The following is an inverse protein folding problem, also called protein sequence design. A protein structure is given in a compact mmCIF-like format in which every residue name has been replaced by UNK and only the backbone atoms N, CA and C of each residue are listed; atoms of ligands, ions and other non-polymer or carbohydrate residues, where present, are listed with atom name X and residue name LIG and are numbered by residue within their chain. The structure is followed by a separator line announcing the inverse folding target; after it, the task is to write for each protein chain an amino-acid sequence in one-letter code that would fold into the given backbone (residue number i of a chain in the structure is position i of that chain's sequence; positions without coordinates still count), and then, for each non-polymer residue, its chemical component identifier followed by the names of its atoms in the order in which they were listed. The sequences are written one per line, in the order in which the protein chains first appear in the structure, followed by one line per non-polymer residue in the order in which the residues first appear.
data_IF_199856727467
#
_entry.id   IF_199856727467
#
_cell.length_a   1.000
_cell.length_b   1.000
_cell.length_c   1.000
_cell.angle_alpha   90.00
_cell.angle_beta   90.00
_cell.angle_gamma   90.00
#
_symmetry.space_group_name_H-M   'P 1'
#
loop_
_entity.id
_entity.type
_entity.pdbx_description
1 polymer ?
#
# COMPACT_ATOMS: atom_id res chain seq x y z
N UNK A 1 -3.93 28.03 -2.70
CA UNK A 1 -3.21 26.98 -3.80
C UNK A 1 -1.82 26.17 -3.15
N UNK A 2 -1.58 25.21 -1.79
CA UNK A 2 -0.24 25.74 -1.42
C UNK A 2 0.57 25.32 -2.49
N UNK A 3 1.87 25.67 -1.99
CA UNK A 3 3.30 26.26 -2.80
C UNK A 3 3.35 24.67 -3.34
N UNK A 4 3.57 23.83 -2.74
CA UNK A 4 3.53 22.17 -2.69
C UNK A 4 2.72 21.69 -3.57
N UNK A 5 1.07 22.05 -3.80
CA UNK A 5 0.42 21.75 -4.53
C UNK A 5 0.71 22.30 -6.31
N UNK A 6 1.16 23.73 -6.25
CA UNK A 6 1.43 24.07 -7.45
C UNK A 6 2.81 23.27 -8.56
N UNK A 7 3.36 22.60 -7.64
CA UNK A 7 5.28 22.20 -7.74
C UNK A 7 4.46 20.73 -8.09
N UNK A 8 3.44 19.89 -7.64
CA UNK A 8 3.20 18.79 -8.42
C UNK A 8 2.34 18.75 -9.41
N UNK A 9 1.59 20.05 -9.40
CA UNK A 9 1.11 20.11 -11.11
C UNK A 9 1.53 20.17 -11.97
N UNK A 10 2.63 21.02 -11.58
CA UNK A 10 3.84 21.38 -12.60
C UNK A 10 4.99 20.60 -13.39
N UNK A 11 4.76 19.69 -12.21
CA UNK A 11 6.10 17.92 -12.54
C UNK A 11 4.98 17.24 -13.19
N UNK A 12 3.48 16.79 -12.37
CA UNK A 12 3.05 15.73 -13.83
C UNK A 12 2.54 16.54 -14.81
N UNK A 13 2.69 17.95 -15.21
CA UNK A 13 2.41 18.12 -16.90
C UNK A 13 4.17 18.02 -17.66
N UNK A 14 5.15 18.09 -16.56
CA UNK A 14 6.46 18.17 -17.63
C UNK A 14 7.02 16.66 -17.35
N UNK A 15 6.09 15.49 -16.85
CA UNK A 15 6.63 14.13 -17.23
C UNK A 15 6.90 14.04 -18.70
N UNK A 16 7.63 12.96 -18.87
CA UNK A 16 8.05 12.50 -20.16
C UNK A 16 6.89 11.80 -20.41
N UNK A 17 6.39 11.36 -21.96
CA UNK A 17 5.63 10.88 -22.32
C UNK A 17 5.27 9.44 -21.99
N UNK A 18 6.82 8.63 -22.19
CA UNK A 18 7.34 7.26 -20.76
C UNK A 18 6.59 7.49 -19.84
N UNK A 19 7.02 8.48 -19.27
CA UNK A 19 6.60 7.85 -17.65
C UNK A 19 4.88 8.61 -17.50
N UNK A 20 4.24 9.59 -18.06
CA UNK A 20 3.06 9.08 -18.28
C UNK A 20 2.68 8.04 -18.60
N UNK A 21 2.78 8.02 -19.57
CA UNK A 21 2.35 6.09 -19.65
C UNK A 21 2.63 5.19 -18.90
N UNK A 22 3.75 5.33 -18.15
CA UNK A 22 3.85 4.80 -16.81
C UNK A 22 2.64 4.72 -15.66
N UNK A 23 2.27 6.09 -15.74
CA UNK A 23 1.76 6.69 -14.99
C UNK A 23 0.04 6.19 -14.68
N UNK A 24 -0.51 6.18 -16.10
CA UNK A 24 -1.79 6.06 -16.76
C UNK A 24 -1.90 4.29 -16.60
N UNK A 25 -1.02 3.22 -17.13
CA UNK A 25 -1.10 2.19 -16.76
C UNK A 25 -1.31 1.66 -15.49
N UNK A 26 -0.52 2.20 -14.24
CA UNK A 26 -0.41 1.87 -12.91
C UNK A 26 -1.97 2.47 -12.85
N UNK A 27 -2.40 3.59 -12.59
CA UNK A 27 -3.62 4.11 -12.43
C UNK A 27 -4.52 2.89 -12.37
N UNK A 28 -5.21 2.72 -14.28
CA UNK A 28 -5.50 1.82 -14.53
C UNK A 28 -5.98 0.06 -13.59
N UNK A 29 -4.17 -0.23 -13.36
CA UNK A 29 -4.45 -1.04 -12.49
C UNK A 29 -4.80 -1.28 -11.28
N UNK A 30 -4.56 -0.43 -10.82
CA UNK A 30 -5.01 0.05 -9.01
C UNK A 30 -6.44 0.66 -9.49
N UNK A 31 -7.11 0.92 -10.08
CA UNK A 31 -8.35 1.05 -10.69
C UNK A 31 -8.96 2.78 -10.02
N UNK A 32 -7.86 3.55 -10.00
CA UNK A 32 -7.73 5.24 -9.76
C UNK A 32 -7.30 5.76 -11.01
N UNK A 33 -7.83 7.35 -10.81
CA UNK A 33 -7.44 7.94 -11.93
C UNK A 33 -5.31 8.22 -11.72
N UNK A 34 -4.80 8.74 -12.77
CA UNK A 34 -3.50 9.22 -12.74
C UNK A 34 -3.17 10.64 -11.90
N UNK A 35 -3.88 11.40 -11.48
CA UNK A 35 -3.96 12.10 -10.75
C UNK A 35 -4.30 11.75 -9.02
N UNK A 36 -5.44 10.94 -8.81
CA UNK A 36 -5.43 10.51 -7.78
C UNK A 36 -3.75 9.67 -7.30
N UNK A 37 -3.33 8.74 -7.90
CA UNK A 37 -1.93 8.14 -7.72
C UNK A 37 -0.72 9.17 -7.81
N UNK A 38 -0.76 10.45 -8.22
CA UNK A 38 0.39 10.90 -8.78
C UNK A 38 0.84 11.56 -7.07
N UNK A 39 0.40 11.97 -6.49
CA UNK A 39 0.45 12.43 -4.95
C UNK A 39 1.77 11.24 -4.04
N UNK A 40 1.06 9.90 -4.56
CA UNK A 40 2.36 8.94 -3.66
C UNK A 40 3.82 8.95 -4.92
N UNK A 41 3.26 8.87 -6.17
CA UNK A 41 4.62 8.77 -7.52
C UNK A 41 4.81 9.85 -7.04
N UNK A 42 5.01 10.58 -6.65
CA UNK A 42 5.40 12.01 -6.39
C UNK A 42 6.97 11.82 -4.83
N UNK A 43 5.71 11.64 -4.00
CA UNK A 43 6.57 11.11 -2.74
C UNK A 43 7.60 10.01 -2.66
N UNK A 44 7.08 9.25 -3.24
CA UNK A 44 7.49 7.74 -2.96
C UNK A 44 9.13 7.02 -4.39
N UNK A 45 7.76 7.68 -5.18
CA UNK A 45 8.64 7.61 -7.09
C UNK A 45 8.19 6.19 -7.36
N UNK A 46 8.44 5.86 -8.95
CA UNK A 46 7.28 4.94 -9.69
C UNK A 46 7.60 3.62 -8.89
N UNK A 47 8.50 2.96 -8.43
CA UNK A 47 9.04 1.71 -7.99
C UNK A 47 8.66 1.17 -6.88
N UNK A 48 8.64 2.21 -5.68
CA UNK A 48 7.70 2.05 -4.47
C UNK A 48 6.30 1.70 -4.39
N UNK A 49 5.79 2.49 -5.86
CA UNK A 49 4.28 2.62 -5.93
C UNK A 49 4.26 1.36 -7.00
N UNK A 50 4.94 0.95 -7.92
CA UNK A 50 4.66 -0.18 -8.47
C UNK A 50 4.54 -1.22 -8.02
N UNK A 51 5.31 -1.73 -6.82
CA UNK A 51 5.19 -2.92 -5.69
C UNK A 51 4.45 -2.41 -4.94
N UNK A 52 3.84 -1.74 -4.60
CA UNK A 52 2.58 -1.56 -3.85
C UNK A 52 1.55 -1.91 -4.72
N UNK A 53 1.34 -1.32 -5.79
CA UNK A 53 0.36 -1.77 -6.89
C UNK A 53 0.08 -3.37 -6.31
N UNK A 54 1.67 -4.04 -7.18
CA UNK A 54 1.45 -5.48 -7.12
C UNK A 54 1.51 -5.99 -6.45
N UNK A 55 1.87 -5.86 -4.78
CA UNK A 55 1.36 -6.16 -3.75
C UNK A 55 -0.31 -6.13 -3.35
N UNK A 56 -1.04 -5.27 -3.91
CA UNK A 56 -2.36 -5.09 -3.56
C UNK A 56 -2.95 -6.18 -4.62
N UNK A 57 -2.75 -5.90 -6.05
CA UNK A 57 -2.99 -7.23 -6.86
C UNK A 57 -3.09 -8.56 -6.23
N UNK A 58 -1.92 -9.35 -5.90
CA UNK A 58 -1.43 -10.33 -5.46
C UNK A 58 -2.14 -10.33 -4.37
N UNK A 59 -2.35 -10.13 -3.17
CA UNK A 59 -3.29 -9.66 -2.07
C UNK A 59 -4.82 -10.28 -2.49
N UNK A 60 -5.65 -9.36 -3.31
CA UNK A 60 -6.40 -9.85 -4.07
C UNK A 60 -6.68 -11.36 -4.21
N UNK A 61 -5.73 -11.46 -5.22
CA UNK A 61 -5.44 -12.95 -5.98
C UNK A 61 -5.90 -14.10 -4.74
N UNK A 62 -5.06 -13.68 -3.13
CA UNK A 62 -4.29 -14.67 -1.91
C UNK A 62 -6.04 -14.65 -1.51
N UNK A 63 -6.53 -13.39 -1.90
CA UNK A 63 -7.94 -13.65 -0.91
C UNK A 63 -9.13 -14.14 -1.60
N UNK A 64 -8.85 -14.02 -3.13
CA UNK A 64 -9.71 -14.77 -4.28
C UNK A 64 -9.45 -16.73 -3.74
N UNK A 65 -8.26 -16.91 -3.92
CA UNK A 65 -7.82 -17.91 -4.13
C UNK A 65 -8.46 -18.78 -2.58
N UNK A 66 -8.91 -17.90 -1.43
CA UNK A 66 -8.52 -18.68 -0.12
C UNK A 66 -7.64 -19.04 0.62
N UNK A 67 -6.27 -18.47 0.00
CA UNK A 67 -5.07 -18.52 0.67
C UNK A 67 -5.08 -17.66 2.10
N UNK A 68 -5.70 -16.60 2.56
CA UNK A 68 -5.89 -16.00 3.32
C UNK A 68 -6.29 -16.92 4.65
N UNK A 69 -5.86 -15.98 6.28
CA UNK A 69 -6.35 -16.69 7.44
C UNK A 69 -7.48 -15.36 7.93
N UNK A 70 -8.39 -16.37 8.33
CA UNK A 70 -9.24 -15.24 8.75
C UNK A 70 -8.54 -14.52 9.88
N UNK A 71 -9.78 -12.85 9.90
CA UNK A 71 -8.66 -12.20 11.09
C UNK A 71 -9.06 -12.57 12.58
N UNK A 72 -10.12 -13.30 12.74
CA UNK A 72 -10.87 -13.68 14.23
C UNK A 72 -9.67 -14.51 14.27
N UNK A 73 -9.63 -15.24 13.52
CA UNK A 73 -8.34 -16.92 13.96
C UNK A 73 -6.94 -16.05 14.14
N UNK A 74 -6.29 -15.07 13.41
CA UNK A 74 -5.32 -14.35 13.69
C UNK A 74 -5.25 -13.85 14.78
N UNK A 75 -6.57 -12.90 15.44
CA UNK A 75 -6.06 -11.96 16.63
C UNK A 75 -6.40 -13.02 17.82
N UNK A 76 -7.18 -14.11 17.76
CA UNK A 76 -7.65 -15.37 18.89
C UNK A 76 -6.09 -16.30 19.16
N UNK A 77 -4.99 -16.39 17.99
CA UNK A 77 -3.65 -16.92 18.16
C UNK A 77 -3.01 -15.05 18.46
N UNK A 78 -2.86 -14.27 18.34
CA UNK A 78 -2.48 -12.90 18.90
C UNK A 78 -2.37 -12.99 20.54
N UNK A 79 -3.91 -13.04 20.78
CA UNK A 79 -3.90 -12.73 22.11
C UNK A 79 -3.68 -14.36 23.29
N UNK A 80 -3.16 -15.45 22.26
CA UNK A 80 -2.90 -16.66 23.18
C UNK A 80 -1.38 -16.60 22.93
N UNK A 81 -0.39 -16.23 22.20
CA UNK A 81 1.03 -15.46 22.15
C UNK A 81 1.25 -14.27 23.30
N UNK A 82 0.26 -13.18 23.64
CA UNK A 82 0.62 -12.14 24.39
C UNK A 82 0.17 -12.52 25.80
N UNK A 83 -0.89 -13.66 26.39
CA UNK A 83 -1.04 -14.19 27.43
C UNK A 83 0.32 -15.19 27.87
N UNK A 84 0.66 -15.73 27.04
CA UNK A 84 1.91 -16.80 27.26
C UNK A 84 3.10 -15.77 27.94
N UNK A 85 3.35 -14.95 27.16
CA UNK A 85 4.36 -13.69 27.93
C UNK A 85 4.16 -12.98 29.22
N UNK A 86 3.05 -12.23 28.68
CA UNK A 86 2.16 -11.59 29.62
C UNK A 86 2.43 -12.34 31.10
N UNK A 87 1.97 -13.49 31.37
CA UNK A 87 1.76 -14.51 32.17
C UNK A 87 2.73 -14.61 32.68
N UNK A 88 4.09 -15.04 32.64
CA UNK A 88 5.64 -14.99 32.89
C UNK A 88 6.28 -13.83 33.66
N UNK A 89 6.03 -12.62 33.08
CA UNK A 89 6.34 -11.53 33.95
C UNK A 89 5.58 -11.04 35.19
N UNK A 90 4.33 -11.93 35.44
CA UNK A 90 3.34 -11.76 36.77
C UNK A 90 4.49 -12.62 37.66
N UNK A 91 4.92 -13.96 37.91
CA UNK A 91 5.27 -14.64 38.72
C UNK A 91 6.93 -14.53 38.76
N UNK A 92 7.36 -13.09 38.02
CA UNK A 92 8.95 -13.24 38.50
C UNK A 92 8.90 -11.74 39.41
N UNK A 93 7.83 -11.80 40.52
CA UNK A 93 7.99 -10.91 41.69
C UNK A 93 8.60 -11.72 42.58
#
# INVERSE_FOLDING_TARGET
MDSRQKKQAEALAALSPADRARLDRLASLADVTPEHLWPDVWLYGFEDVEDGVRADLEAEEDIAAGRTIPNDEVMAEARRIVESYAKRKRNAG
#
